data_IF_094570412051
#
_entry.id   IF_094570412051
#
_cell.length_a   1.000
_cell.length_b   1.000
_cell.length_c   1.000
_cell.angle_alpha   90.00
_cell.angle_beta   90.00
_cell.angle_gamma   90.00
#
_symmetry.space_group_name_H-M   'P 1'
#
loop_
_entity.id
_entity.type
_entity.pdbx_description
1 polymer ?
#
# COMPACT_ATOMS: atom_id res chain seq x y z
N UNK A 1 14.32 10.03 -8.22
CA UNK A 1 13.19 10.40 -7.69
C UNK A 1 12.95 9.86 -6.72
N UNK A 2 12.46 10.16 -5.66
CA UNK A 2 11.87 9.43 -4.04
C UNK A 2 10.67 8.79 -4.07
N UNK A 3 10.35 7.87 -3.45
CA UNK A 3 9.18 6.99 -3.49
C UNK A 3 8.75 6.54 -1.87
N UNK A 4 7.76 6.73 -1.58
CA UNK A 4 7.38 6.41 -0.67
C UNK A 4 6.01 5.74 -0.96
N UNK A 5 5.94 3.97 -0.24
CA UNK A 5 4.91 3.49 -0.05
C UNK A 5 4.59 2.75 1.24
N UNK A 6 3.14 2.28 1.58
CA UNK A 6 3.18 1.51 2.83
C UNK A 6 4.27 -0.11 2.64
N UNK A 7 4.07 -0.41 1.62
CA UNK A 7 5.03 -1.95 1.82
C UNK A 7 5.20 -2.01 0.12
N UNK A 8 6.70 -2.61 -0.16
CA UNK A 8 6.41 -3.05 -1.63
C UNK A 8 7.44 -4.90 -1.81
N UNK A 9 6.60 -5.90 -2.42
CA UNK A 9 7.04 -6.84 -2.45
C UNK A 9 7.62 -7.31 -3.75
N UNK A 10 7.49 -6.95 -4.76
CA UNK A 10 7.50 -6.99 -6.16
C UNK A 10 8.75 -6.55 -6.61
N UNK A 11 8.98 -6.63 -7.80
CA UNK A 11 9.79 -6.35 -8.69
C UNK A 11 9.32 -4.88 -9.60
N UNK A 12 8.59 -5.06 -10.09
CA UNK A 12 7.83 -4.64 -11.39
C UNK A 12 7.70 -2.80 -11.05
N UNK A 13 7.24 -2.35 -9.57
CA UNK A 13 8.80 -1.17 -8.92
C UNK A 13 9.97 -0.75 -9.25
N UNK A 14 10.21 -1.15 -7.88
CA UNK A 14 11.31 -0.67 -7.18
C UNK A 14 12.42 -1.30 -8.28
N UNK A 15 12.53 -2.88 -8.45
CA UNK A 15 13.86 -3.58 -9.35
C UNK A 15 14.04 -2.75 -11.11
N UNK A 16 12.84 -2.18 -11.39
CA UNK A 16 12.72 -1.25 -12.70
C UNK A 16 13.29 -0.22 -12.55
N UNK A 17 12.92 0.94 -11.65
CA UNK A 17 13.51 2.14 -11.10
C UNK A 17 14.75 1.72 -10.75
N UNK A 18 15.66 0.69 -10.46
CA UNK A 18 16.82 0.47 -10.09
C UNK A 18 17.32 0.36 -11.08
N UNK A 19 17.22 -0.91 -11.91
CA UNK A 19 17.89 -0.78 -13.22
C UNK A 19 17.70 0.47 -14.62
N UNK A 20 16.83 1.34 -14.26
CA UNK A 20 16.66 2.18 -15.04
C UNK A 20 17.76 3.76 -14.17
N UNK A 21 18.26 3.20 -12.93
CA UNK A 21 18.64 4.25 -12.69
C UNK A 21 18.49 5.54 -12.12
N UNK A 22 17.16 5.22 -11.99
CA UNK A 22 15.92 6.61 -11.88
C UNK A 22 15.54 6.65 -10.09
N UNK A 23 16.14 5.92 -9.04
CA UNK A 23 15.66 5.67 -8.04
C UNK A 23 16.66 6.37 -7.16
N UNK A 24 16.58 7.65 -6.22
CA UNK A 24 17.56 8.29 -5.60
C UNK A 24 17.15 8.23 -4.37
N UNK A 25 15.91 7.91 -3.35
CA UNK A 25 15.19 7.74 -2.04
C UNK A 25 14.11 6.42 -2.20
N UNK A 26 14.14 5.89 -0.73
CA UNK A 26 13.13 5.22 -1.00
C UNK A 26 13.11 5.11 0.85
N UNK A 27 11.65 4.90 1.37
CA UNK A 27 10.85 4.47 2.56
C UNK A 27 9.28 3.80 1.86
N UNK A 28 9.64 3.10 3.09
CA UNK A 28 9.99 2.35 4.12
C UNK A 28 10.84 0.98 3.06
N UNK A 29 9.78 -0.04 3.66
CA UNK A 29 10.47 -1.22 3.63
C UNK A 29 10.14 -1.84 2.04
N UNK A 30 11.38 -2.70 1.91
CA UNK A 30 11.16 -3.05 0.41
C UNK A 30 11.29 -4.71 0.62
N UNK A 31 11.39 -5.82 -0.33
CA UNK A 31 12.37 -6.96 -0.43
C UNK A 31 12.82 -7.31 -1.33
N UNK A 32 13.00 -6.29 -2.30
CA UNK A 32 13.42 -6.15 -3.64
C UNK A 32 15.14 -6.33 -3.19
N UNK A 33 15.99 -7.97 -4.19
CA UNK A 33 17.27 -7.84 -4.46
C UNK A 33 17.91 -6.57 -4.65
N UNK A 34 18.04 -6.20 -5.98
CA UNK A 34 18.57 -4.93 -6.15
C UNK A 34 18.22 -3.66 -5.78
N UNK A 35 16.96 -3.66 -5.59
CA UNK A 35 17.23 -2.68 -4.44
C UNK A 35 18.29 -2.36 -2.90
N UNK A 36 18.36 -3.73 -2.19
CA UNK A 36 19.31 -4.00 -1.06
C UNK A 36 20.63 -4.06 -1.61
N UNK A 37 21.10 -4.25 -2.40
CA UNK A 37 22.27 -4.00 -3.41
C UNK A 37 22.78 -2.68 -3.62
N UNK A 38 21.79 -1.67 -4.54
CA UNK A 38 22.08 -0.58 -4.80
C UNK A 38 22.18 0.24 -3.27
N UNK A 39 21.39 0.07 -2.41
CA UNK A 39 21.34 0.34 -1.12
C UNK A 39 22.87 0.14 -0.01
N UNK A 40 23.50 -1.00 -0.53
CA UNK A 40 24.36 -1.07 0.12
C UNK A 40 25.75 -0.68 -0.56
N UNK A 41 25.38 -0.67 -1.89
CA UNK A 41 26.58 0.39 -2.85
C UNK A 41 26.59 1.54 -2.82
N UNK A 42 25.14 2.52 -1.85
CA UNK A 42 25.30 4.02 -1.46
C UNK A 42 24.97 4.46 -2.96
N UNK A 43 24.06 3.78 -3.49
CA UNK A 43 23.70 4.60 -4.80
C UNK A 43 21.94 5.01 -4.52
N UNK A 44 21.76 4.56 -3.38
CA UNK A 44 20.33 4.95 -2.97
C UNK A 44 20.38 5.25 -1.49
N UNK A 45 19.97 6.27 -1.94
CA UNK A 45 19.14 6.68 0.31
C UNK A 45 18.20 6.04 0.65
N UNK A 46 18.45 5.06 1.84
CA UNK A 46 17.05 4.36 2.50
C UNK A 46 16.56 4.97 3.74
N UNK A 47 15.90 5.00 3.98
CA UNK A 47 15.16 4.96 5.25
C UNK A 47 14.37 3.71 5.93
N UNK A 48 14.58 3.23 7.08
CA UNK A 48 13.91 2.50 7.26
C UNK A 48 13.28 2.65 8.83
N UNK A 49 11.65 2.47 7.96
CA UNK A 49 10.63 2.98 9.65
C UNK A 49 9.76 1.88 10.01
N UNK A 50 9.23 2.11 10.98
CA UNK A 50 8.13 1.18 11.03
C UNK A 50 7.42 1.74 9.97
N UNK A 51 6.31 0.76 9.00
CA UNK A 51 5.16 0.74 8.10
C UNK A 51 3.86 1.59 9.13
N UNK A 52 3.90 1.72 10.55
CA UNK A 52 2.21 2.44 10.92
C UNK A 52 3.21 3.49 11.15
N UNK A 53 4.06 3.98 11.33
CA UNK A 53 4.75 5.56 11.33
C UNK A 53 4.86 5.95 9.77
N UNK A 54 5.37 5.16 8.74
CA UNK A 54 5.24 5.93 7.74
C UNK A 54 3.92 6.84 6.96
N UNK A 55 2.88 6.55 7.48
CA UNK A 55 1.54 7.61 7.05
C UNK A 55 1.98 9.17 7.77
N UNK A 56 1.96 8.83 9.45
CA UNK A 56 1.92 9.90 10.40
C UNK A 56 3.22 10.81 10.01
N UNK A 57 4.27 9.96 9.56
CA UNK A 57 5.74 11.03 9.57
C UNK A 57 5.52 11.65 7.62
N UNK A 58 4.85 11.05 6.67
CA UNK A 58 4.04 11.60 5.64
C UNK A 58 3.38 12.93 5.98
N UNK A 59 2.29 13.36 6.97
CA UNK A 59 1.51 13.63 7.76
C UNK A 59 2.24 15.21 8.00
N UNK A 60 2.91 14.84 8.76
CA UNK A 60 4.20 15.96 9.67
C UNK A 60 4.79 16.56 8.81
N UNK A 61 5.04 16.63 7.36
CA UNK A 61 6.11 16.77 6.64
C UNK A 61 7.30 16.48 6.50
N UNK A 62 7.56 15.03 7.20
CA UNK A 62 9.36 15.19 7.66
C UNK A 62 9.81 14.92 6.37
N UNK A 63 9.02 14.74 5.15
CA UNK A 63 9.86 13.96 3.64
C UNK A 63 9.58 15.50 2.36
N UNK A 64 8.86 16.25 3.25
CA UNK A 64 8.67 17.29 2.14
C UNK A 64 7.53 17.29 1.11
N UNK A 65 7.36 17.62 0.42
CA UNK A 65 5.85 18.03 -0.48
C UNK A 65 5.54 16.45 -1.77
N UNK A 66 4.87 15.90 -1.56
CA UNK A 66 4.05 14.96 -2.44
C UNK A 66 3.89 15.53 -3.84
N UNK A 67 4.53 14.86 -5.33
CA UNK A 67 3.97 15.51 -6.29
C UNK A 67 3.12 14.83 -7.00
N UNK A 68 3.18 13.49 -6.73
CA UNK A 68 2.52 12.58 -7.22
C UNK A 68 2.32 11.37 -6.64
N UNK A 69 0.68 10.97 -6.32
CA UNK A 69 0.87 9.87 -5.84
C UNK A 69 0.17 8.53 -7.46
N UNK A 70 0.67 7.44 -7.36
CA UNK A 70 -0.10 6.22 -8.43
C UNK A 70 -0.45 5.18 -6.79
N UNK A 71 -1.99 5.39 -7.74
CA UNK A 71 -2.77 4.51 -6.32
C UNK A 71 -3.20 3.32 -7.56
N UNK A 72 -3.41 2.10 -7.26
CA UNK A 72 -4.41 1.16 -7.64
C UNK A 72 -5.39 0.92 -7.35
N UNK A 73 -6.76 0.60 -8.17
CA UNK A 73 -8.01 1.08 -8.13
C UNK A 73 -8.36 -0.51 -8.94
N UNK A 74 -9.74 -1.08 -8.55
CA UNK A 74 -10.30 -1.80 -9.58
C UNK A 74 -11.56 -1.36 -10.19
N UNK A 75 -11.98 -0.05 -9.62
CA UNK A 75 -13.16 0.54 -9.81
C UNK A 75 -12.77 2.59 -9.87
N UNK A 76 -13.08 3.24 -10.43
CA UNK A 76 -13.57 4.73 -10.14
C UNK A 76 -14.50 5.53 -10.83
N UNK A 77 -14.94 6.44 -9.79
CA UNK A 77 -16.17 7.50 -10.54
C UNK A 77 -15.68 8.64 -10.87
N UNK A 78 -16.75 9.45 -11.29
CA UNK A 78 -16.15 10.62 -12.06
C UNK A 78 -16.12 11.55 -10.86
N UNK A 79 -16.84 11.56 -9.76
CA UNK A 79 -16.89 12.27 -9.21
C UNK A 79 -15.47 11.95 -7.32
N UNK A 80 -15.02 11.22 -7.74
CA UNK A 80 -13.47 10.98 -7.11
C UNK A 80 -13.60 10.25 -6.31
N UNK A 81 -14.22 8.85 -6.43
CA UNK A 81 -14.48 7.71 -5.47
C UNK A 81 -13.41 6.62 -6.19
N UNK A 82 -12.53 6.37 -5.34
CA UNK A 82 -11.84 5.53 -5.73
C UNK A 82 -11.80 3.77 -5.05
N UNK A 83 -12.08 3.03 -5.75
CA UNK A 83 -12.17 1.69 -5.08
C UNK A 83 -10.86 1.18 -5.12
N UNK A 84 -10.10 0.60 -3.64
CA UNK A 84 -9.36 0.26 -3.98
C UNK A 84 -8.91 -0.95 -4.37
N UNK A 85 -8.13 -2.00 -4.77
CA UNK A 85 -7.64 -3.48 -4.50
C UNK A 85 -6.84 -3.32 -3.40
N UNK A 86 -6.33 -4.94 -3.28
CA UNK A 86 -6.28 -5.83 -2.10
C UNK A 86 -4.88 -4.95 -1.41
N UNK A 87 -4.26 -4.13 -2.27
CA UNK A 87 -3.22 -2.91 -2.36
C UNK A 87 -3.29 -1.51 -1.88
N UNK A 88 -4.24 -1.72 -0.71
CA UNK A 88 -4.56 -0.23 -0.13
C UNK A 88 -3.50 0.46 0.62
N UNK A 89 -3.20 -0.12 1.68
CA UNK A 89 -2.04 0.37 2.38
C UNK A 89 -1.98 1.99 2.63
N UNK A 90 -1.09 2.97 2.81
CA UNK A 90 -1.13 4.08 2.96
C UNK A 90 -2.03 4.76 1.91
N UNK A 91 -2.71 4.19 1.10
CA UNK A 91 -3.18 5.52 -0.29
C UNK A 91 -3.85 6.51 0.24
N UNK A 92 -4.66 6.40 1.28
CA UNK A 92 -5.43 7.34 1.74
C UNK A 92 -4.73 8.54 2.09
N UNK A 93 -3.29 8.40 2.76
CA UNK A 93 -2.55 9.36 3.24
C UNK A 93 -2.23 9.90 2.22
N UNK A 94 -1.12 9.15 1.22
CA UNK A 94 -0.94 9.81 -0.35
C UNK A 94 -1.84 10.74 -1.41
N UNK A 95 -2.66 9.98 -1.69
CA UNK A 95 -3.31 10.40 -1.99
C UNK A 95 -4.36 11.85 -1.67
N UNK A 96 -4.44 11.98 -0.16
CA UNK A 96 -5.02 13.27 0.51
C UNK A 96 -3.20 14.61 0.53
N UNK A 97 -2.33 13.97 0.54
CA UNK A 97 -0.81 14.92 0.19
C UNK A 97 -0.36 15.13 -0.99
N UNK A 98 -0.77 14.30 -2.14
CA UNK A 98 0.01 14.74 -3.17
C UNK A 98 -0.75 15.68 -4.17
N UNK A 99 -0.29 16.67 -4.77
CA UNK A 99 -0.60 17.41 -6.23
C UNK A 99 -1.61 17.01 -7.10
N UNK A 100 -1.03 15.65 -7.48
CA UNK A 100 -1.55 14.91 -8.94
C UNK A 100 -1.16 13.73 -8.23
N UNK A 101 -2.72 12.86 -8.98
CA UNK A 101 -2.95 11.71 -8.50
C UNK A 101 -2.90 11.24 -10.55
N UNK A 102 -2.27 9.52 -10.53
CA UNK A 102 -2.42 9.05 -11.44
C UNK A 102 -3.59 7.20 -10.87
N UNK A 103 -4.15 7.18 -11.56
CA UNK A 103 -5.14 5.49 -11.19
C UNK A 103 -4.48 4.75 -11.93
N UNK A 104 -3.52 3.51 -11.35
CA UNK A 104 -3.51 2.18 -11.93
C UNK A 104 -4.85 1.68 -12.25
N UNK A 105 -5.65 0.97 -12.97
CA UNK A 105 -7.02 0.91 -13.15
C UNK A 105 -6.60 -0.58 -13.93
N UNK A 106 -6.67 -1.67 -12.43
CA UNK A 106 -6.27 -3.16 -12.73
C UNK A 106 -7.30 -3.82 -13.01
N UNK A 107 -7.45 -4.26 -14.12
CA UNK A 107 -8.38 -5.19 -14.94
C UNK A 107 -8.57 -6.90 -14.14
N UNK A 108 -7.50 -7.20 -13.81
CA UNK A 108 -7.18 -8.40 -12.96
C UNK A 108 -7.91 -8.08 -11.73
N UNK A 109 -8.54 -6.97 -11.48
CA UNK A 109 -9.57 -7.04 -9.94
C UNK A 109 -11.07 -6.27 -10.29
N UNK A 110 -11.04 -6.10 -11.75
CA UNK A 110 -12.95 -5.39 -12.23
C UNK A 110 -13.55 -6.12 -11.60
N UNK A 111 -14.41 -5.41 -11.24
CA UNK A 111 -15.83 -6.32 -10.90
C UNK A 111 -16.44 -5.94 -9.59
N UNK A 112 -16.87 -6.45 -9.38
CA UNK A 112 -17.84 -6.15 -7.53
C UNK A 112 -17.20 -7.19 -6.62
N UNK A 113 -16.13 -7.58 -6.92
CA UNK A 113 -14.71 -8.39 -5.78
C UNK A 113 -14.13 -7.49 -4.49
N UNK A 114 -13.89 -6.20 -5.44
CA UNK A 114 -13.20 -5.63 -4.80
C UNK A 114 -13.91 -4.22 -4.13
N UNK A 115 -15.13 -4.22 -4.53
CA UNK A 115 -16.10 -2.96 -3.93
C UNK A 115 -16.74 -3.70 -2.64
N UNK A 116 -16.37 -2.51 -1.94
CA UNK A 116 -16.64 -3.23 -0.33
C UNK A 116 -15.63 -3.47 0.49
N UNK A 117 -14.25 -3.90 -0.08
CA UNK A 117 -13.06 -4.83 0.44
C UNK A 117 -12.31 -3.92 1.55
N UNK A 118 -12.98 -2.47 1.70
CA UNK A 118 -11.94 -1.62 2.33
C UNK A 118 -13.19 -1.22 3.74
N UNK A 119 -12.38 -0.71 4.43
CA UNK A 119 -13.05 0.46 5.30
C UNK A 119 -12.04 1.27 5.73
N UNK A 120 -12.10 2.67 4.72
CA UNK A 120 -11.20 3.81 4.12
C UNK A 120 -11.38 4.60 5.38
N UNK A 121 -10.48 4.22 6.32
CA UNK A 121 -10.30 5.34 7.81
C UNK A 121 -9.27 5.66 7.87
N UNK A 122 -8.35 7.00 7.81
CA UNK A 122 -7.59 8.27 8.53
C UNK A 122 -7.77 8.25 9.90
N UNK A 123 -6.69 7.58 10.80
CA UNK A 123 -6.49 7.69 12.29
C UNK A 123 -6.41 9.23 12.59
N UNK A 124 -6.68 9.82 13.51
CA UNK A 124 -6.32 11.34 13.55
C UNK A 124 -4.73 11.22 14.68
N UNK A 125 -3.91 11.84 14.05
CA UNK A 125 -2.48 11.49 14.59
C UNK A 125 -2.71 12.60 16.28
N UNK A 126 -1.66 11.82 16.55
CA UNK A 126 -1.34 12.48 18.32
C UNK A 126 -1.19 14.08 18.03
N UNK A 127 -1.37 14.47 19.10
CA UNK A 127 -1.71 14.03 20.74
C UNK A 127 -3.68 13.69 20.33
N UNK A 128 -4.18 13.96 19.28
CA UNK A 128 -5.85 14.38 19.33
C UNK A 128 -6.19 12.78 18.99
N UNK A 129 -5.60 11.45 19.13
CA UNK A 129 -5.96 10.52 18.36
C UNK A 129 -7.23 9.88 19.82
N UNK A 130 -8.12 9.20 18.97
CA UNK A 130 -9.62 8.77 19.67
C UNK A 130 -9.08 7.37 19.47
N UNK A 131 -9.78 6.50 20.10
CA UNK A 131 -10.86 5.30 20.31
C UNK A 131 -11.16 5.14 18.55
N UNK A 132 -11.10 3.92 17.89
CA UNK A 132 -11.87 3.70 16.96
C UNK A 132 -13.26 2.82 17.33
N UNK A 133 -14.65 3.30 16.88
CA UNK A 133 -15.95 2.80 17.53
C UNK A 133 -16.11 2.13 16.64
N UNK A 134 -15.10 0.58 17.14
CA UNK A 134 -16.09 -0.39 16.67
C UNK A 134 -16.82 -1.31 18.31
N UNK A 135 -18.04 -1.79 18.35
CA UNK A 135 -18.45 -2.10 19.37
C UNK A 135 -18.75 -4.01 19.05
N UNK A 136 -18.97 -4.34 17.76
CA UNK A 136 -19.52 -5.39 17.28
C UNK A 136 -18.56 -6.20 16.07
N UNK A 137 -18.45 -7.17 15.78
CA UNK A 137 -17.52 -7.73 14.89
C UNK A 137 -18.10 -6.96 13.30
N UNK A 138 -18.76 -6.94 13.09
CA UNK A 138 -19.81 -6.25 11.99
C UNK A 138 -19.28 -5.00 11.72
N UNK A 139 -19.03 -4.05 12.62
CA UNK A 139 -19.19 -2.66 12.31
C UNK A 139 -18.00 -1.90 11.32
N UNK A 140 -18.29 -1.55 10.80
CA UNK A 140 -17.64 -0.54 9.63
C UNK A 140 -17.49 0.68 10.44
N UNK A 141 -16.16 0.94 10.12
CA UNK A 141 -15.67 2.52 10.46
C UNK A 141 -15.32 3.68 9.49
N UNK A 142 -15.26 3.07 8.21
CA UNK A 142 -14.90 4.11 7.65
C UNK A 142 -15.48 4.05 6.52
N UNK A 143 -14.96 4.40 4.90
CA UNK A 143 -15.85 4.49 3.42
C UNK A 143 -15.37 2.76 2.71
N UNK A 144 -16.14 2.77 1.92
CA UNK A 144 -15.82 1.36 0.98
C UNK A 144 -14.97 1.84 -0.05
N UNK A 145 -14.85 3.04 -0.16
CA UNK A 145 -13.62 3.99 -0.91
C UNK A 145 -12.67 5.22 -0.93
N UNK A 146 -11.98 5.50 -1.26
CA UNK A 146 -10.97 6.61 -1.17
C UNK A 146 -11.63 8.04 -2.01
N UNK A 147 -11.95 8.93 -1.10
CA UNK A 147 -12.98 10.15 -1.46
C UNK A 147 -11.51 11.00 -2.05
N UNK A 148 -11.06 11.85 -2.95
CA UNK A 148 -10.39 12.17 -3.68
C UNK A 148 -11.28 14.06 -4.65
N UNK A 149 -10.50 15.07 -4.68
CA UNK A 149 -10.65 16.29 -5.43
C UNK A 149 -10.70 15.21 -6.83
N UNK A 150 -11.82 15.39 -7.63
CA UNK A 150 -11.49 15.09 -9.16
C UNK A 150 -10.19 15.53 -9.84
N UNK A 151 -10.20 16.67 -9.59
CA UNK A 151 -9.02 17.53 -10.44
C UNK A 151 -8.02 17.27 -10.13
N UNK A 152 -7.54 16.42 -8.89
CA UNK A 152 -6.19 16.01 -8.74
C UNK A 152 -5.56 14.74 -9.53
N UNK A 153 -6.74 13.81 -9.95
CA UNK A 153 -6.77 12.90 -10.74
C UNK A 153 -6.17 13.42 -12.49
N UNK A 154 -4.89 13.42 -12.71
CA UNK A 154 -4.34 13.68 -13.88
C UNK A 154 -4.26 12.54 -15.45
N UNK A 155 -4.34 11.51 -14.54
CA UNK A 155 -4.61 10.38 -15.69
C UNK A 155 -4.93 9.36 -15.23
N UNK A 156 -5.70 8.06 -15.91
CA UNK A 156 -5.78 6.88 -15.69
C UNK A 156 -4.94 5.73 -16.69
N UNK A 157 -4.30 4.69 -16.40
CA UNK A 157 -3.69 4.15 -16.79
C UNK A 157 -4.42 2.53 -16.70
N UNK A 158 -5.04 1.80 -17.72
CA UNK A 158 -5.56 0.67 -17.46
C UNK A 158 -4.31 -0.68 -17.92
N UNK A 159 -4.47 -1.31 -16.96
CA UNK A 159 -3.82 -2.19 -16.65
C UNK A 159 -4.29 -4.17 -16.55
N UNK A 160 -3.76 -4.88 -16.56
CA UNK A 160 -4.45 -6.07 -16.32
C UNK A 160 -3.23 -7.17 -15.72
N UNK A 161 -2.63 -7.07 -14.81
CA UNK A 161 -1.61 -7.60 -13.90
C UNK A 161 -2.21 -8.33 -12.90
N UNK A 162 -2.07 -9.83 -12.10
CA UNK A 162 -2.22 -10.30 -11.40
C UNK A 162 -1.20 -9.39 -9.70
N UNK A 163 -2.00 -10.09 -8.79
CA UNK A 163 -0.70 -9.48 -7.75
C UNK A 163 0.38 -9.99 -7.34
N UNK A 164 1.27 -9.46 -7.56
CA UNK A 164 3.40 -9.90 -7.13
C UNK A 164 3.09 -10.64 -5.87
N UNK A 165 2.30 -11.38 -5.54
CA UNK A 165 2.40 -11.93 -4.21
C UNK A 165 3.52 -13.41 -4.15
N UNK A 166 4.35 -13.19 -2.87
CA UNK A 166 4.66 -14.57 -2.57
C UNK A 166 4.30 -15.42 -2.36
N UNK A 167 4.63 -16.39 -3.41
CA UNK A 167 4.16 -17.78 -3.05
C UNK A 167 4.88 -18.30 -1.66
N UNK A 168 3.67 -19.31 -1.09
CA UNK A 168 3.98 -19.93 -0.19
C UNK A 168 5.05 -21.32 -0.11
N UNK A 169 5.95 -21.10 0.76
CA UNK A 169 6.86 -22.23 0.77
C UNK A 169 6.31 -23.74 0.58
N UNK A 170 6.97 -24.28 0.01
CA UNK A 170 6.37 -25.85 0.05
C UNK A 170 6.06 -26.27 1.93
N UNK A 171 5.25 -27.27 1.70
CA UNK A 171 5.05 -27.73 3.22
C UNK A 171 6.47 -28.67 3.35
N UNK A 172 6.83 -28.98 4.64
CA UNK A 172 8.21 -29.58 5.05
C UNK A 172 6.77 -30.47 6.34
N UNK A 173 7.78 -31.83 6.82
CA UNK A 173 7.37 -32.04 8.14
C UNK A 173 7.40 -30.98 9.64
N UNK A 174 8.67 -30.74 9.22
CA UNK A 174 8.47 -29.35 10.76
C UNK A 174 7.36 -28.52 10.68
N UNK A 175 6.87 -27.55 9.46
CA UNK A 175 6.33 -26.80 9.32
C UNK A 175 5.00 -27.43 9.32
N UNK A 176 4.01 -28.65 8.89
CA UNK A 176 3.35 -29.39 9.07
C UNK A 176 2.76 -29.66 10.52
N UNK A 177 4.21 -30.17 11.15
CA UNK A 177 3.83 -30.52 12.46
C UNK A 177 3.45 -28.98 13.57
N UNK A 178 4.33 -27.88 12.99
CA UNK A 178 3.76 -26.36 13.10
C UNK A 178 2.33 -26.63 13.21
N UNK A 179 1.80 -26.44 12.17
CA UNK A 179 1.20 -26.23 11.89
C UNK A 179 -0.37 -26.88 12.49
N UNK A 180 -0.17 -28.45 12.93
CA UNK A 180 -0.88 -29.37 13.86
C UNK A 180 -1.39 -28.74 15.11
N UNK A 181 0.04 -28.45 15.87
CA UNK A 181 -0.11 -28.02 16.96
C UNK A 181 -1.10 -26.82 17.28
N UNK A 182 -1.05 -26.22 16.41
CA UNK A 182 -1.68 -24.06 16.38
C UNK A 182 -3.04 -24.66 15.47
N UNK A 183 -3.67 -26.03 15.09
CA UNK A 183 -4.88 -26.49 14.46
C UNK A 183 -5.69 -27.06 16.18
N UNK A 184 -4.60 -28.21 16.51
CA UNK A 184 -4.94 -28.14 17.98
C UNK A 184 -5.50 -27.83 18.87
N UNK A 185 -4.56 -26.72 18.80
CA UNK A 185 -4.44 -25.77 19.97
C UNK A 185 -5.78 -24.59 20.02
N UNK A 186 -6.38 -24.65 18.87
CA UNK A 186 -7.19 -23.69 18.25
C UNK A 186 -9.10 -24.21 17.94
N UNK A 187 -8.73 -25.87 18.48
CA UNK A 187 -9.87 -26.86 18.48
C UNK A 187 -10.15 -27.20 19.85
N UNK A 188 -9.20 -26.74 20.90
CA UNK A 188 -9.08 -27.19 22.14
C UNK A 188 -10.45 -26.37 22.82
#
# INVERSE_FOLDING_TARGET
IGIFTGASTGDSADGALIRAKALRYRAPYTTNADFRKAVNNGEVAYNDIHLSQMAQELRYGYYGKLNVAIIEACHVTPDGRIYLTAGGGISPTIARLADHIIIELNAAHRGTDCIGLHDVYEPIDPPYRREIPVYHPSDRIGLPYLQVDPKKIVGIVEVNIPDEARGFTAPDPITDKIGLNVADFLLA
#
